data_IF_196824566413
#
_entry.id   IF_196824566413
#
_cell.length_a   1.000
_cell.length_b   1.000
_cell.length_c   1.000
_cell.angle_alpha   90.00
_cell.angle_beta   90.00
_cell.angle_gamma   90.00
#
_symmetry.space_group_name_H-M   'P 1'
#
loop_
_entity.id
_entity.type
_entity.pdbx_description
1 polymer ?
#
# COMPACT_ATOMS: atom_id res chain seq x y z
N UNK A 1 -13.93 -12.30 21.72
CA UNK A 1 -12.18 -12.18 21.60
C UNK A 1 -12.41 -13.36 20.39
N UNK A 2 -11.74 -12.60 18.99
CA UNK A 2 -11.41 -13.57 18.58
C UNK A 2 -10.19 -14.09 18.18
N UNK A 3 -9.38 -15.27 18.89
CA UNK A 3 -8.10 -15.89 18.92
C UNK A 3 -7.39 -15.44 17.31
N UNK A 4 -6.98 -14.81 17.33
CA UNK A 4 -5.99 -14.87 16.10
C UNK A 4 -4.57 -14.98 16.31
N UNK A 5 -3.85 -16.11 15.70
CA UNK A 5 -2.38 -15.95 16.30
C UNK A 5 -1.63 -15.10 14.93
N UNK A 6 -0.75 -14.54 15.45
CA UNK A 6 0.14 -13.36 14.92
C UNK A 6 1.41 -13.65 15.27
N UNK A 7 2.70 -13.73 14.37
CA UNK A 7 3.62 -13.73 14.75
C UNK A 7 4.00 -12.25 15.62
N UNK A 8 5.17 -13.28 16.42
CA UNK A 8 4.72 -12.02 17.53
C UNK A 8 6.28 -11.19 17.02
N UNK A 9 7.59 -11.50 16.57
CA UNK A 9 8.32 -10.67 15.66
C UNK A 9 7.64 -9.62 14.67
N UNK A 10 6.79 -10.20 13.78
CA UNK A 10 5.88 -9.18 13.14
C UNK A 10 5.41 -7.97 13.34
N UNK A 11 4.50 -8.33 14.45
CA UNK A 11 3.29 -6.89 15.18
C UNK A 11 4.80 -6.40 15.94
N UNK A 12 5.91 -6.63 16.62
CA UNK A 12 6.79 -6.13 17.25
C UNK A 12 7.55 -5.05 16.29
N UNK A 13 7.94 -5.76 14.92
CA UNK A 13 8.27 -4.80 14.06
C UNK A 13 7.35 -3.85 13.33
N UNK A 14 6.22 -4.48 13.15
CA UNK A 14 5.04 -3.39 12.71
C UNK A 14 4.44 -1.98 13.47
N UNK A 15 4.50 -2.45 15.24
CA UNK A 15 4.42 -1.41 15.93
C UNK A 15 5.75 -0.59 15.94
N UNK A 16 6.92 -0.92 15.87
CA UNK A 16 8.29 -0.18 15.79
C UNK A 16 8.10 0.79 14.67
N UNK A 17 7.71 0.10 13.62
CA UNK A 17 8.28 1.00 12.09
C UNK A 17 6.59 1.89 11.93
N UNK A 18 5.45 1.39 12.39
CA UNK A 18 3.92 2.23 12.54
C UNK A 18 4.50 3.65 13.92
N UNK A 19 5.23 3.58 15.12
CA UNK A 19 4.56 4.43 15.90
C UNK A 19 3.68 4.00 16.68
N UNK A 20 2.74 2.87 16.33
CA UNK A 20 1.43 2.99 17.26
C UNK A 20 1.54 2.25 18.85
N UNK A 21 0.47 1.96 19.68
CA UNK A 21 0.65 1.94 21.19
C UNK A 21 -0.33 0.50 21.09
N UNK A 22 -0.92 -0.06 20.25
CA UNK A 22 -1.45 -1.63 20.26
C UNK A 22 -1.66 -1.98 19.23
N UNK A 23 -2.10 -4.04 19.36
CA UNK A 23 -1.47 -4.05 18.28
C UNK A 23 -3.27 -4.58 17.66
N UNK A 24 -3.88 -4.24 18.53
CA UNK A 24 -5.60 -3.81 17.65
C UNK A 24 -5.12 -2.25 16.48
N UNK A 25 -4.75 -1.49 16.96
CA UNK A 25 -4.50 -0.17 16.03
C UNK A 25 -3.24 -0.82 14.49
N UNK A 26 -2.44 -1.72 14.95
CA UNK A 26 -1.72 -2.22 14.04
C UNK A 26 -2.57 -2.35 13.18
N UNK A 27 -3.19 -4.22 13.82
CA UNK A 27 -3.88 -5.25 12.97
C UNK A 27 -5.45 -4.02 11.78
N UNK A 28 -5.96 -3.12 12.68
CA UNK A 28 -6.94 -2.41 12.01
C UNK A 28 -5.96 -1.70 10.66
N UNK A 29 -5.07 -0.78 10.80
CA UNK A 29 -3.86 -0.22 9.72
C UNK A 29 -3.91 -0.98 8.66
N UNK A 30 -3.33 -2.18 8.71
CA UNK A 30 -3.15 -3.48 8.44
C UNK A 30 -4.00 -3.78 7.27
N UNK A 31 -5.21 -3.70 7.70
CA UNK A 31 -6.32 -4.01 7.56
C UNK A 31 -6.76 -3.44 6.24
N UNK A 32 -6.80 -2.20 6.22
CA UNK A 32 -7.33 -0.79 6.09
C UNK A 32 -5.75 -0.60 4.66
N UNK A 33 -4.62 -0.77 5.09
CA UNK A 33 -3.80 -0.88 4.22
C UNK A 33 -3.93 -1.71 2.86
N UNK A 34 -4.07 -2.76 2.96
CA UNK A 34 -4.94 -4.30 2.18
C UNK A 34 -5.73 -3.64 1.28
N UNK A 35 -6.85 -3.26 1.64
CA UNK A 35 -7.56 -3.11 0.72
C UNK A 35 -7.42 -1.82 -0.11
N UNK A 36 -6.82 -1.14 0.20
CA UNK A 36 -6.13 0.39 -0.26
C UNK A 36 -5.26 -0.38 -1.30
N UNK A 37 -3.99 -1.04 -1.70
CA UNK A 37 -3.42 -2.14 -2.16
C UNK A 37 -4.51 -2.30 -3.15
N UNK A 38 -5.36 -2.89 -2.77
CA UNK A 38 -6.41 -4.08 -3.64
C UNK A 38 -6.92 -2.97 -4.63
N UNK A 39 -6.88 -1.99 -4.18
CA UNK A 39 -7.97 -0.46 -5.04
C UNK A 39 -6.97 -0.04 -6.34
N UNK A 40 -5.58 0.00 -5.39
CA UNK A 40 -4.71 0.35 -6.12
C UNK A 40 -4.42 -0.13 -7.37
N UNK A 41 -4.58 -1.68 -7.28
CA UNK A 41 -3.57 -2.63 -7.86
C UNK A 41 -5.03 -2.45 -9.51
N UNK A 42 -6.55 -2.22 -9.64
CA UNK A 42 -6.94 -1.67 -10.52
C UNK A 42 -6.81 -0.84 -11.58
N UNK A 43 -6.08 0.08 -11.08
CA UNK A 43 -5.16 0.84 -11.75
C UNK A 43 -4.19 0.36 -12.75
N UNK A 44 -3.95 -0.85 -12.27
CA UNK A 44 -2.61 -1.53 -13.34
C UNK A 44 -3.71 -2.20 -14.28
N UNK A 45 -5.31 -2.43 -14.35
CA UNK A 45 -5.58 -3.19 -15.45
C UNK A 45 -5.72 -1.77 -16.61
N UNK A 46 -5.58 -1.05 -16.30
CA UNK A 46 -5.90 0.19 -17.21
C UNK A 46 -4.38 0.58 -17.68
N UNK A 47 -3.60 -0.27 -17.66
CA UNK A 47 -1.66 -0.16 -17.76
C UNK A 47 -1.68 -0.43 -19.95
N UNK A 48 -1.56 0.34 -20.96
CA UNK A 48 -1.70 0.06 -22.25
C UNK A 48 -3.04 0.34 -22.88
N UNK A 49 -4.31 0.97 -22.16
CA UNK A 49 -5.27 0.94 -22.39
C UNK A 49 -6.06 2.24 -22.67
N UNK A 50 -4.80 3.12 -22.12
CA UNK A 50 -5.51 4.64 -21.86
C UNK A 50 -4.40 5.52 -22.67
N UNK A 51 -5.44 6.03 -23.59
CA UNK A 51 -4.47 7.10 -24.48
C UNK A 51 -3.62 8.12 -24.17
N UNK A 52 -1.97 8.24 -23.96
CA UNK A 52 -1.61 9.01 -23.58
C UNK A 52 -1.56 10.36 -24.61
N UNK A 53 -1.61 11.49 -24.39
CA UNK A 53 -1.45 12.55 -24.92
C UNK A 53 -0.25 13.80 -24.42
N UNK A 54 0.81 13.06 -24.21
CA UNK A 54 2.22 13.92 -24.52
C UNK A 54 2.87 13.22 -25.42
N UNK A 55 4.06 14.41 -25.38
CA UNK A 55 5.53 14.04 -26.20
C UNK A 55 6.63 13.82 -25.76
N UNK A 56 6.65 12.57 -24.99
CA UNK A 56 8.24 12.01 -24.72
C UNK A 56 9.26 12.56 -24.19
N UNK A 57 9.87 12.65 -26.07
CA UNK A 57 11.06 13.55 -26.57
C UNK A 57 10.95 14.97 -25.63
N UNK A 58 9.60 15.69 -25.97
CA UNK A 58 9.28 16.96 -24.64
C UNK A 58 10.07 17.04 -23.35
N UNK A 59 9.52 16.03 -23.05
CA UNK A 59 10.03 15.75 -21.46
C UNK A 59 11.06 15.58 -21.18
N UNK A 60 11.93 14.48 -22.21
CA UNK A 60 13.57 14.40 -21.72
C UNK A 60 14.42 15.46 -22.53
N UNK A 61 14.14 16.49 -23.35
CA UNK A 61 14.68 17.45 -23.72
C UNK A 61 14.59 18.44 -22.58
N UNK A 62 14.26 19.03 -21.16
CA UNK A 62 14.11 19.66 -20.06
C UNK A 62 15.29 19.45 -19.13
N UNK A 63 16.03 18.38 -19.42
CA UNK A 63 17.13 18.03 -18.64
C UNK A 63 18.29 18.94 -19.04
#
# INVERSE_FOLDING_TARGET
>A
MTNIIIDDQLMADALKATGLKTKQEVVELGLKTLIRLKQQEKIKAFKGKLKWEGNLEEMRHNQ
#
